data_IF_854058061847
#
_entry.id   IF_854058061847
#
_cell.length_a   1.000
_cell.length_b   1.000
_cell.length_c   1.000
_cell.angle_alpha   90.00
_cell.angle_beta   90.00
_cell.angle_gamma   90.00
#
_symmetry.space_group_name_H-M   'P 1'
#
loop_
_entity.id
_entity.type
_entity.pdbx_description
1 polymer ?
#
# COMPACT_ATOMS: atom_id res chain seq x y z
N UNK A 1 23.07 -12.22 -12.40
CA UNK A 1 23.17 -12.50 -11.56
C UNK A 1 22.55 -11.96 -10.21
N UNK A 2 20.94 -11.54 -10.01
CA UNK A 2 20.23 -11.24 -9.36
C UNK A 2 18.86 -11.05 -8.66
N UNK A 3 18.62 -12.58 -9.46
CA UNK A 3 17.37 -13.10 -8.89
C UNK A 3 17.83 -14.49 -7.50
N UNK A 4 18.92 -13.95 -6.80
CA UNK A 4 19.34 -14.76 -5.68
C UNK A 4 18.99 -14.27 -4.25
N UNK A 5 19.13 -12.31 -4.42
CA UNK A 5 18.86 -11.96 -2.76
C UNK A 5 16.72 -12.01 -2.80
N UNK A 6 16.26 -12.37 -3.40
CA UNK A 6 14.73 -12.50 -3.33
C UNK A 6 14.69 -14.13 -2.41
N UNK A 7 15.26 -15.03 -2.75
CA UNK A 7 15.19 -16.25 -2.26
C UNK A 7 15.84 -16.92 -0.84
N UNK A 8 16.38 -15.72 -0.55
CA UNK A 8 17.40 -16.12 0.96
C UNK A 8 16.35 -15.89 2.30
N UNK A 9 15.69 -15.48 2.20
CA UNK A 9 14.72 -14.27 3.40
C UNK A 9 14.32 -15.73 4.72
N UNK A 10 14.78 -16.38 4.78
CA UNK A 10 14.45 -17.39 5.82
C UNK A 10 15.31 -17.42 7.66
N UNK A 11 16.88 -16.79 7.25
CA UNK A 11 17.11 -17.25 8.65
C UNK A 11 18.14 -15.71 8.21
N UNK A 12 18.43 -14.93 9.76
CA UNK A 12 18.99 -14.16 10.36
C UNK A 12 20.37 -13.78 9.77
N UNK A 13 21.11 -15.11 10.30
CA UNK A 13 22.30 -15.01 9.56
C UNK A 13 22.76 -14.61 8.22
N UNK A 14 21.70 -15.13 7.00
CA UNK A 14 21.50 -14.84 6.00
C UNK A 14 21.06 -13.85 5.13
N UNK A 15 20.25 -13.29 5.70
CA UNK A 15 20.31 -11.82 5.80
C UNK A 15 21.44 -10.53 6.15
N UNK A 16 22.07 -10.77 6.93
CA UNK A 16 23.19 -9.91 7.01
C UNK A 16 24.45 -10.43 5.73
N UNK A 17 24.37 -11.39 5.74
CA UNK A 17 25.24 -11.63 4.41
C UNK A 17 24.52 -10.98 3.21
N UNK A 18 23.50 -11.02 2.98
CA UNK A 18 22.73 -10.95 1.40
C UNK A 18 22.80 -9.06 1.65
N UNK A 19 22.52 -8.85 2.70
CA UNK A 19 22.69 -7.16 2.61
C UNK A 19 24.14 -7.10 2.40
N UNK A 20 25.57 -7.66 2.75
CA UNK A 20 26.47 -7.02 2.66
C UNK A 20 26.64 -7.04 0.80
N UNK A 21 26.23 -8.42 0.31
CA UNK A 21 26.03 -8.54 -1.03
C UNK A 21 25.59 -7.61 -1.97
N UNK A 22 24.68 -7.04 -1.30
CA UNK A 22 23.47 -6.15 -2.38
C UNK A 22 24.30 -4.58 -2.00
N UNK A 23 24.92 -4.70 -0.96
CA UNK A 23 25.36 -3.10 -0.57
C UNK A 23 26.72 -3.32 -1.70
N UNK A 24 27.28 -4.13 -1.78
CA UNK A 24 28.58 -4.13 -2.54
C UNK A 24 28.39 -4.21 -4.19
N UNK A 25 27.15 -5.16 -4.09
CA UNK A 25 26.93 -4.97 -5.69
C UNK A 25 26.13 -3.02 -6.11
N UNK A 26 25.13 -2.96 -5.59
CA UNK A 26 25.08 -1.54 -5.66
C UNK A 26 25.94 -0.79 -5.81
N UNK A 27 27.10 -0.59 -4.76
CA UNK A 27 28.31 0.54 -4.97
C UNK A 27 29.30 0.30 -6.13
N UNK A 28 29.62 -0.85 -6.78
CA UNK A 28 30.08 -1.50 -8.40
C UNK A 28 29.37 -0.71 -9.13
N UNK A 29 27.82 -1.22 -8.92
CA UNK A 29 27.07 -0.65 -10.45
C UNK A 29 26.68 1.00 -10.12
N UNK A 30 27.00 1.53 -9.51
CA UNK A 30 26.97 2.81 -8.88
C UNK A 30 28.21 3.78 -9.54
N UNK A 31 29.53 3.17 -9.27
CA UNK A 31 30.64 3.44 -10.03
C UNK A 31 30.37 3.01 -11.61
N UNK A 32 29.98 2.57 -12.26
CA UNK A 32 29.72 1.74 -13.97
C UNK A 32 28.77 2.56 -14.40
N UNK A 33 27.79 3.07 -13.53
CA UNK A 33 26.74 3.53 -14.72
C UNK A 33 26.38 4.27 -13.73
N UNK A 34 26.55 5.49 -13.03
CA UNK A 34 26.96 7.02 -12.29
C UNK A 34 25.53 6.57 -11.39
N UNK A 35 25.52 7.83 -10.77
CA UNK A 35 24.59 7.57 -9.41
C UNK A 35 23.03 7.85 -9.23
N UNK A 36 22.60 8.06 -10.84
CA UNK A 36 21.51 7.89 -11.69
C UNK A 36 20.70 7.30 -12.65
N UNK A 37 21.05 6.67 -12.35
CA UNK A 37 21.19 5.26 -13.45
C UNK A 37 19.81 4.21 -12.50
N UNK A 38 19.28 4.08 -13.72
CA UNK A 38 17.60 3.38 -13.47
C UNK A 38 18.10 1.76 -12.54
N UNK A 39 18.99 0.98 -13.28
CA UNK A 39 19.25 -0.22 -12.54
C UNK A 39 19.65 0.18 -10.81
N UNK A 40 19.77 1.31 -10.76
CA UNK A 40 20.30 1.12 -9.22
C UNK A 40 18.23 1.13 -8.34
N UNK A 41 17.46 1.11 -9.11
CA UNK A 41 16.22 1.22 -8.56
C UNK A 41 15.94 -0.33 -7.39
N UNK A 42 16.11 -1.84 -8.63
CA UNK A 42 16.41 -2.49 -7.33
C UNK A 42 17.29 -2.87 -6.36
N UNK A 43 18.53 -2.52 -6.59
CA UNK A 43 19.42 -2.11 -5.27
C UNK A 43 18.52 -1.69 -4.58
N UNK A 44 18.52 -0.43 -4.79
CA UNK A 44 17.86 0.82 -3.62
C UNK A 44 16.75 -0.08 -2.80
N UNK A 45 15.81 -0.69 -3.68
CA UNK A 45 14.50 -1.31 -2.85
C UNK A 45 14.77 -2.60 -2.26
N UNK A 46 15.68 -3.16 -2.55
CA UNK A 46 16.12 -4.24 -1.61
C UNK A 46 16.97 -4.26 -0.44
N UNK A 47 17.60 -2.86 -0.46
CA UNK A 47 18.20 -2.26 0.66
C UNK A 47 17.54 -1.35 1.81
N UNK A 48 16.13 -1.23 1.27
CA UNK A 48 15.12 -0.28 1.77
C UNK A 48 14.37 -1.18 2.26
N UNK A 49 13.91 -2.19 1.65
CA UNK A 49 13.45 -3.40 2.28
C UNK A 49 14.58 -4.18 4.05
N UNK A 50 15.83 -4.02 3.57
CA UNK A 50 16.54 -4.78 4.62
C UNK A 50 16.51 -3.48 5.87
N UNK A 51 16.57 -2.46 5.63
CA UNK A 51 16.09 -1.45 6.40
C UNK A 51 15.20 -1.27 7.19
N UNK A 52 14.50 -1.67 7.09
CA UNK A 52 12.97 -2.23 7.50
C UNK A 52 12.90 -2.99 8.00
N UNK A 53 13.28 -4.19 7.32
CA UNK A 53 13.75 -5.26 8.41
C UNK A 53 14.34 -4.99 9.49
N UNK A 54 15.24 -4.10 9.65
CA UNK A 54 15.87 -3.99 11.11
C UNK A 54 15.35 -2.43 11.84
N UNK A 55 14.45 -2.40 11.53
CA UNK A 55 13.68 -1.55 12.15
C UNK A 55 14.41 0.39 11.85
N UNK A 56 15.22 -0.04 10.71
CA UNK A 56 15.91 1.93 10.44
C UNK A 56 14.82 1.91 9.16
N UNK A 57 13.38 2.73 9.68
CA UNK A 57 12.73 3.30 8.70
C UNK A 57 13.57 4.66 8.22
N UNK A 58 14.27 5.37 9.10
CA UNK A 58 14.51 6.35 8.31
C UNK A 58 15.67 6.60 7.10
N UNK A 59 16.70 5.22 6.93
CA UNK A 59 17.20 4.84 6.11
C UNK A 59 16.73 4.26 4.80
N UNK A 60 15.42 3.36 5.58
CA UNK A 60 14.59 2.80 4.32
C UNK A 60 13.30 3.89 3.42
N UNK A 61 13.29 5.19 4.20
CA UNK A 61 12.82 6.64 3.61
C UNK A 61 14.00 6.69 2.52
N UNK A 62 14.72 7.31 3.27
CA UNK A 62 15.52 7.58 2.39
C UNK A 62 16.25 7.41 0.76
N UNK A 63 16.29 5.59 1.36
CA UNK A 63 16.14 5.35 0.18
C UNK A 63 15.51 5.01 -1.03
N UNK A 64 14.35 4.86 -0.36
CA UNK A 64 12.93 4.94 -1.60
C UNK A 64 13.20 5.94 -2.16
N UNK A 65 13.39 7.33 -1.61
CA UNK A 65 13.19 8.70 -1.87
C UNK A 65 14.38 8.92 -3.08
N UNK A 66 15.34 8.33 -2.98
CA UNK A 66 16.51 7.99 -3.85
C UNK A 66 15.71 7.70 -5.08
N UNK A 67 15.62 6.00 -4.49
CA UNK A 67 14.82 5.32 -6.36
C UNK A 67 13.48 5.99 -6.83
N UNK A 68 12.97 6.82 -6.56
CA UNK A 68 11.89 7.39 -7.25
C UNK A 68 12.20 8.53 -7.25
N UNK A 69 13.81 9.34 -7.07
CA UNK A 69 14.28 10.42 -7.72
C UNK A 69 14.69 9.92 -8.81
N UNK A 70 15.66 8.74 -9.06
CA UNK A 70 16.00 8.01 -10.14
C UNK A 70 15.07 7.82 -11.06
N UNK A 71 14.07 7.11 -10.91
CA UNK A 71 12.61 7.17 -11.40
C UNK A 71 12.57 8.22 -12.70
N UNK A 72 12.36 9.05 -11.68
CA UNK A 72 11.66 10.45 -12.12
C UNK A 72 12.58 11.06 -13.35
N UNK A 73 14.02 11.05 -13.13
CA UNK A 73 14.66 11.43 -14.04
C UNK A 73 15.09 10.43 -15.21
N UNK A 74 14.96 9.41 -14.77
CA UNK A 74 15.39 7.98 -16.44
C UNK A 74 13.69 7.77 -17.25
N UNK A 75 12.34 8.41 -16.98
CA UNK A 75 11.21 8.43 -17.30
C UNK A 75 11.14 9.42 -18.65
N UNK A 76 12.34 10.32 -18.93
CA UNK A 76 11.95 10.76 -20.16
C UNK A 76 13.77 10.55 -20.48
N UNK A 77 14.53 9.83 -20.45
CA UNK A 77 16.32 9.89 -20.76
C UNK A 77 16.37 7.81 -20.92
N UNK A 78 17.01 7.53 -22.01
CA UNK A 78 17.49 6.20 -22.37
C UNK A 78 17.06 4.84 -21.60
N UNK A 79 16.31 4.99 -20.65
CA UNK A 79 15.37 3.93 -20.05
C UNK A 79 14.67 2.98 -21.34
N UNK A 80 15.43 1.72 -21.01
CA UNK A 80 15.05 0.62 -21.94
C UNK A 80 13.42 0.76 -21.84
N UNK A 81 12.41 0.73 -22.72
CA UNK A 81 10.95 1.15 -22.68
C UNK A 81 10.38 -0.43 -21.65
N UNK A 82 11.10 -1.60 -21.87
CA UNK A 82 11.10 -2.63 -21.22
C UNK A 82 11.31 -2.90 -19.68
N UNK A 83 12.34 -1.76 -18.79
CA UNK A 83 13.08 -2.08 -17.77
C UNK A 83 11.64 -1.38 -16.62
N UNK A 84 11.10 -2.43 -16.09
CA UNK A 84 10.08 -2.20 -14.83
C UNK A 84 11.07 -2.83 -13.73
N UNK A 85 10.71 -2.47 -12.35
CA UNK A 85 10.97 -2.72 -11.29
C UNK A 85 10.73 -3.95 -10.64
N UNK A 86 11.74 -4.74 -10.72
CA UNK A 86 11.00 -6.20 -9.88
C UNK A 86 10.10 -5.96 -8.51
N UNK A 87 10.38 -5.02 -7.70
CA UNK A 87 9.37 -4.53 -6.64
C UNK A 87 9.19 -2.92 -6.88
N UNK A 88 8.21 -2.35 -6.27
CA UNK A 88 7.43 -1.44 -6.17
C UNK A 88 8.55 -0.70 -5.48
N UNK A 89 8.58 0.47 -5.70
CA UNK A 89 9.82 1.43 -4.91
C UNK A 89 8.54 2.36 -3.85
N UNK A 90 8.62 0.91 -2.76
CA UNK A 90 7.66 1.93 -2.03
C UNK A 90 7.80 1.15 -0.68
N UNK A 91 7.62 1.87 0.11
CA UNK A 91 8.32 1.42 1.85
C UNK A 91 7.61 1.45 2.58
N UNK A 92 6.61 0.36 3.24
CA UNK A 92 5.60 0.06 3.96
C UNK A 92 5.05 1.38 5.24
N UNK A 93 6.19 2.64 5.44
CA UNK A 93 6.36 3.31 6.69
C UNK A 93 7.10 4.67 5.76
N UNK A 94 6.30 5.34 5.14
CA UNK A 94 6.43 6.82 4.86
C UNK A 94 6.66 7.68 6.64
N UNK A 95 7.34 7.79 7.40
CA UNK A 95 7.24 8.41 8.52
C UNK A 95 7.46 9.81 8.45
N UNK A 96 7.51 10.71 7.35
CA UNK A 96 7.62 11.83 7.09
C UNK A 96 6.78 12.87 5.95
N UNK A 97 6.41 13.55 6.14
CA UNK A 97 5.89 14.51 5.19
C UNK A 97 6.23 14.55 3.74
N UNK A 98 7.62 14.71 3.51
CA UNK A 98 8.46 14.71 2.59
C UNK A 98 8.30 13.35 1.96
N UNK A 99 8.19 12.04 2.36
CA UNK A 99 7.70 10.52 1.72
C UNK A 99 6.61 10.52 1.23
N UNK A 100 5.14 11.09 2.04
CA UNK A 100 4.15 10.89 1.52
C UNK A 100 4.02 11.95 -0.47
N UNK A 101 4.91 13.20 -0.10
CA UNK A 101 4.57 13.96 -1.34
C UNK A 101 5.08 13.57 -2.73
N UNK A 102 6.41 12.73 -2.15
CA UNK A 102 7.39 11.91 -3.13
C UNK A 102 6.32 10.93 -3.65
N UNK A 103 5.76 9.96 -2.81
CA UNK A 103 5.31 8.91 -3.06
C UNK A 103 3.76 9.13 -3.65
N UNK A 104 2.99 10.47 -3.80
CA UNK A 104 2.02 10.98 -4.62
C UNK A 104 2.88 10.93 -6.01
N UNK A 105 3.22 12.08 -5.82
CA UNK A 105 4.25 12.11 -7.24
C UNK A 105 4.62 11.03 -8.05
N UNK A 106 5.20 10.40 -7.30
CA UNK A 106 5.36 9.20 -8.10
C UNK A 106 4.05 8.49 -8.61
N UNK A 107 2.96 8.15 -7.79
CA UNK A 107 1.87 7.95 -8.00
C UNK A 107 1.07 8.40 -9.82
N UNK A 108 0.98 9.99 -9.00
CA UNK A 108 0.83 10.64 -10.57
C UNK A 108 1.67 10.72 -11.54
N UNK A 109 2.99 10.22 -11.83
CA UNK A 109 3.83 10.14 -13.27
C UNK A 109 3.34 8.79 -13.33
N UNK A 110 3.25 7.49 -12.08
CA UNK A 110 3.22 5.96 -12.95
C UNK A 110 1.93 6.42 -13.33
N UNK A 111 0.46 6.87 -13.08
CA UNK A 111 -0.83 7.00 -13.61
C UNK A 111 -0.53 7.89 -15.55
N UNK A 112 0.34 8.67 -15.41
CA UNK A 112 0.44 9.18 -16.92
C UNK A 112 0.98 8.12 -17.82
N UNK A 113 2.13 6.99 -17.72
CA UNK A 113 2.76 6.00 -18.22
C UNK A 113 1.60 5.15 -18.63
N UNK A 114 1.23 4.89 -20.02
CA UNK A 114 -0.02 3.48 -20.33
C UNK A 114 0.72 2.38 -20.09
N UNK A 115 1.81 1.81 -19.90
CA UNK A 115 3.28 0.38 -19.07
C UNK A 115 2.68 0.49 -18.07
N UNK A 116 2.36 1.53 -17.22
CA UNK A 116 2.74 1.21 -15.66
C UNK A 116 1.45 0.10 -15.49
N UNK A 117 1.74 -0.65 -14.76
CA UNK A 117 1.26 -2.31 -14.20
C UNK A 117 0.52 -1.43 -13.29
N UNK A 118 -1.03 -1.39 -13.12
CA UNK A 118 -1.57 -0.62 -11.91
C UNK A 118 -1.08 -1.22 -10.60
N UNK A 119 -0.63 -3.14 -10.67
CA UNK A 119 -0.14 -3.21 -9.37
C UNK A 119 0.84 -2.36 -8.21
N UNK A 120 1.59 -1.78 -9.48
CA UNK A 120 2.67 -0.92 -8.52
C UNK A 120 1.94 0.25 -7.36
N UNK A 121 1.10 1.20 -8.44
CA UNK A 121 0.06 2.14 -8.08
C UNK A 121 -0.24 1.98 -7.00
N UNK A 122 -1.24 0.49 -7.25
CA UNK A 122 -2.19 -0.43 -5.73
C UNK A 122 -1.04 -0.49 -4.47
N UNK A 123 0.17 -0.64 -4.41
CA UNK A 123 1.12 -1.43 -3.64
C UNK A 123 1.11 0.01 -2.62
N UNK A 124 1.78 1.02 -3.85
CA UNK A 124 2.06 2.49 -3.22
C UNK A 124 0.76 3.38 -2.47
N UNK A 125 -0.43 3.51 -2.85
CA UNK A 125 -1.66 3.58 -2.34
C UNK A 125 -1.85 2.77 -1.16
N UNK A 126 -1.77 1.74 -1.01
CA UNK A 126 -1.81 0.67 0.43
C UNK A 126 -1.39 1.07 1.14
N UNK A 127 0.14 1.74 1.03
CA UNK A 127 0.92 2.33 2.03
C UNK A 127 0.93 3.65 2.09
N UNK A 128 0.28 4.40 1.63
CA UNK A 128 0.27 5.77 2.15
C UNK A 128 -1.79 5.58 2.92
N UNK A 129 -1.93 4.74 2.22
CA UNK A 129 -3.48 4.41 3.10
C UNK A 129 -3.01 4.34 4.53
N UNK A 130 -2.72 2.97 4.89
CA UNK A 130 -2.25 1.99 6.34
C UNK A 130 -1.16 3.86 6.79
N UNK A 131 -0.64 4.51 6.29
CA UNK A 131 0.54 5.46 6.84
C UNK A 131 -0.88 6.96 7.78
N UNK A 132 -1.94 6.68 6.90
CA UNK A 132 -2.79 7.83 6.74
C UNK A 132 -3.68 7.33 8.38
N UNK A 133 -3.82 6.50 8.12
CA UNK A 133 -4.58 5.28 9.03
C UNK A 133 -4.16 5.44 10.64
N UNK A 134 -2.69 5.42 10.32
CA UNK A 134 -1.78 5.29 11.90
C UNK A 134 -1.86 6.45 12.56
N UNK A 135 -1.74 7.35 11.57
CA UNK A 135 -2.08 8.95 11.83
C UNK A 135 -3.48 9.68 12.48
N UNK A 136 -4.81 8.59 12.09
CA UNK A 136 -6.15 8.69 12.33
C UNK A 136 -6.69 10.19 11.46
N UNK A 137 -5.94 10.14 10.17
CA UNK A 137 -6.32 11.15 9.06
C UNK A 137 -6.92 10.04 8.32
N UNK A 138 -7.98 10.07 8.93
CA UNK A 138 -9.43 8.83 7.84
C UNK A 138 -9.77 9.87 6.95
N UNK A 139 -9.80 10.54 6.72
CA UNK A 139 -10.62 11.27 5.30
C UNK A 139 -9.72 11.45 4.24
N UNK A 140 -8.21 11.58 4.92
CA UNK A 140 -6.86 11.66 3.78
C UNK A 140 -7.05 9.72 3.16
N UNK A 141 -7.15 9.10 4.59
CA UNK A 141 -6.86 7.49 3.80
C UNK A 141 -8.47 7.37 2.89
N UNK A 142 -9.82 7.98 3.06
CA UNK A 142 -10.59 7.33 2.29
C UNK A 142 -10.34 7.54 0.68
N UNK A 143 -9.61 9.10 0.91
CA UNK A 143 -9.67 9.43 -0.30
C UNK A 143 -8.60 8.50 -1.42
N UNK A 144 -7.36 7.68 -0.33
CA UNK A 144 -6.68 7.02 -0.74
C UNK A 144 -7.49 5.82 -1.33
N UNK A 145 -8.36 5.40 -0.51
CA UNK A 145 -8.72 3.82 -0.86
C UNK A 145 -9.51 3.65 -1.65
N UNK A 146 -10.16 4.83 -1.92
CA UNK A 146 -11.16 5.99 -3.21
C UNK A 146 -10.04 5.83 -4.30
N UNK A 147 -9.32 6.50 -4.06
CA UNK A 147 -8.13 6.14 -5.51
C UNK A 147 -7.70 4.56 -6.00
N UNK A 148 -7.27 4.38 -5.03
CA UNK A 148 -7.14 3.02 -5.72
C UNK A 148 -7.86 1.70 -6.12
N UNK A 149 -9.48 2.24 -5.77
CA UNK A 149 -10.66 0.91 -6.05
C UNK A 149 -11.11 1.41 -7.22
N UNK A 150 -10.50 3.21 -7.68
CA UNK A 150 -11.00 3.39 -9.27
C UNK A 150 -9.52 3.02 -10.03
N UNK A 151 -8.14 3.16 -9.46
CA UNK A 151 -7.47 2.66 -10.65
C UNK A 151 -7.73 0.98 -11.13
N UNK A 152 -7.62 0.00 -9.67
CA UNK A 152 -7.79 -1.01 -9.80
C UNK A 152 -9.12 -1.61 -10.74
N UNK A 153 -10.42 -0.69 -10.54
CA UNK A 153 -11.40 -1.21 -10.93
C UNK A 153 -11.09 -0.78 -12.77
N UNK A 154 -10.73 0.30 -13.17
CA UNK A 154 -9.93 0.42 -14.72
C UNK A 154 -9.20 -0.68 -15.42
N UNK A 155 -8.48 -1.02 -14.21
CA UNK A 155 -7.74 -2.11 -14.53
C UNK A 155 -7.68 -3.59 -15.03
N UNK A 156 -8.63 -3.61 -13.77
CA UNK A 156 -8.29 -5.47 -14.02
C UNK A 156 -10.19 -6.01 -13.93
N UNK A 157 -11.44 -4.68 -13.74
CA UNK A 157 -12.42 -4.58 -14.09
C UNK A 157 -13.09 -4.92 -12.29
N UNK A 158 -14.26 -4.68 -12.23
CA UNK A 158 -15.33 -4.68 -11.33
C UNK A 158 -15.38 -5.72 -10.53
N UNK A 159 -14.91 -7.10 -10.86
CA UNK A 159 -15.05 -7.99 -9.92
C UNK A 159 -13.25 -8.88 -9.54
N UNK A 160 -12.52 -7.92 -9.76
CA UNK A 160 -11.63 -8.70 -9.26
C UNK A 160 -10.88 -8.45 -7.82
N UNK A 161 -10.34 -9.95 -7.09
CA UNK A 161 -10.11 -10.10 -6.10
C UNK A 161 -9.85 -9.08 -5.69
N UNK A 162 -8.70 -8.28 -6.11
CA UNK A 162 -8.05 -7.10 -5.40
C UNK A 162 -9.11 -5.86 -4.98
N UNK A 163 -9.90 -6.02 -5.47
CA UNK A 163 -11.06 -4.48 -4.86
C UNK A 163 -11.59 -4.59 -3.91
N UNK A 164 -11.91 -6.27 -3.40
CA UNK A 164 -12.07 -6.69 -2.46
C UNK A 164 -11.31 -5.91 -0.81
N UNK A 165 -10.36 -5.77 -1.37
CA UNK A 165 -9.58 -5.22 0.24
C UNK A 165 -9.13 -3.84 -0.27
N UNK A 166 -9.87 -3.41 -1.66
CA UNK A 166 -9.92 -1.32 -1.16
C UNK A 166 -11.43 -0.98 -0.23
N UNK A 167 -12.51 -2.06 -0.99
CA UNK A 167 -13.76 -2.05 -0.01
C UNK A 167 -13.76 -1.88 1.40
N UNK A 168 -13.15 -3.34 1.84
CA UNK A 168 -12.22 -3.21 3.28
C UNK A 168 -11.97 -2.29 3.95
N UNK A 169 -11.14 -1.33 3.37
CA UNK A 169 -10.25 -0.10 3.66
C UNK A 169 -11.45 0.75 3.89
N UNK A 170 -12.35 0.93 2.53
CA UNK A 170 -13.13 2.09 2.81
C UNK A 170 -14.29 1.93 3.70
N UNK A 171 -14.81 0.60 3.65
CA UNK A 171 -15.54 0.22 4.96
C UNK A 171 -15.09 0.55 6.45
N UNK A 172 -13.25 0.59 6.61
CA UNK A 172 -12.84 0.69 7.67
C UNK A 172 -12.96 2.28 7.92
N UNK A 173 -12.62 3.15 6.85
CA UNK A 173 -13.06 4.61 7.34
C UNK A 173 -14.29 4.84 7.49
N UNK A 174 -15.00 4.56 6.95
CA UNK A 174 -16.48 4.87 7.10
C UNK A 174 -16.95 4.85 8.26
N UNK A 175 -16.36 3.62 8.99
CA UNK A 175 -16.43 3.26 10.08
C UNK A 175 -15.77 3.91 11.47
N UNK A 176 -14.43 4.41 10.85
CA UNK A 176 -13.94 5.43 11.67
C UNK A 176 -14.17 6.97 12.32
N UNK A 177 -15.24 7.43 10.78
CA UNK A 177 -16.09 8.59 10.83
C UNK A 177 -18.04 8.37 11.25
N UNK A 178 -18.09 7.09 11.93
CA UNK A 178 -19.62 6.55 12.24
C UNK A 178 -20.36 7.16 11.26
N UNK A 179 -19.93 6.79 9.67
CA UNK A 179 -20.53 6.35 8.63
C UNK A 179 -21.61 5.31 8.13
N UNK A 180 -22.33 4.40 9.38
CA UNK A 180 -22.53 3.39 9.16
C UNK A 180 -23.01 2.66 8.04
N UNK A 181 -23.84 3.57 7.77
CA UNK A 181 -24.91 2.82 6.46
C UNK A 181 -23.33 2.81 5.04
N UNK A 182 -22.56 3.70 5.17
CA UNK A 182 -22.15 3.78 3.87
C UNK A 182 -20.63 2.60 3.83
N UNK A 183 -20.40 1.81 4.95
CA UNK A 183 -19.69 1.22 6.05
C UNK A 183 -20.52 -0.10 5.67
N UNK A 184 -21.90 -0.41 5.70
CA UNK A 184 -22.14 -1.23 5.53
C UNK A 184 -22.71 -1.73 3.73
N UNK A 185 -22.43 -0.59 3.10
CA UNK A 185 -22.52 -0.61 1.50
C UNK A 185 -20.88 -1.20 0.87
N UNK A 186 -19.88 -0.47 1.59
CA UNK A 186 -18.51 -0.93 1.04
C UNK A 186 -18.50 -2.41 1.75
N UNK A 187 -18.69 -2.89 2.71
CA UNK A 187 -18.54 -4.13 3.50
C UNK A 187 -19.59 -5.49 2.39
N UNK A 188 -20.83 -4.70 1.87
CA UNK A 188 -21.46 -5.53 1.09
C UNK A 188 -20.94 -5.83 -0.66
N UNK A 189 -20.14 -4.79 -1.10
CA UNK A 189 -19.64 -5.26 -2.39
C UNK A 189 -18.43 -5.59 -2.04
N UNK A 190 -17.75 -5.64 -1.06
CA UNK A 190 -16.24 -6.63 -0.59
C UNK A 190 -16.96 -8.02 -0.34
N UNK A 191 -18.10 -8.08 -0.16
CA UNK A 191 -18.55 -9.92 -0.05
C UNK A 191 -19.08 -10.45 -1.15
N UNK A 192 -19.78 -9.78 -2.23
CA UNK A 192 -19.98 -9.65 -3.34
C UNK A 192 -18.99 -10.21 -4.40
N UNK A 193 -17.41 -9.71 -4.02
CA UNK A 193 -16.18 -9.61 -5.08
C UNK A 193 -15.82 -11.19 -4.26
N UNK A 194 -15.72 -10.98 -3.12
CA UNK A 194 -14.86 -12.27 -2.26
C UNK A 194 -16.02 -13.91 -2.49
N UNK A 195 -17.46 -13.14 -2.60
CA UNK A 195 -18.18 -15.04 -2.85
C UNK A 195 -17.73 -15.49 -4.32
N UNK A 196 -17.57 -14.00 -5.44
CA UNK A 196 -17.92 -14.26 -6.74
C UNK A 196 -16.46 -15.18 -6.81
N UNK A 197 -15.57 -14.70 -6.37
CA UNK A 197 -13.86 -14.78 -6.89
C UNK A 197 -13.23 -15.65 -5.72
N UNK A 198 -13.47 -16.02 -4.47
CA UNK A 198 -12.82 -16.54 -3.59
C UNK A 198 -13.08 -17.72 -3.03
N UNK A 199 -12.17 -18.93 -2.60
CA UNK A 199 -12.62 -19.77 -1.91
C UNK A 199 -12.90 -19.24 -0.38
N UNK A 200 -14.03 -19.99 0.35
CA UNK A 200 -14.52 -19.85 1.56
C UNK A 200 -13.02 -20.06 3.06
N UNK A 201 -12.03 -20.21 2.35
CA UNK A 201 -10.72 -20.27 3.41
C UNK A 201 -10.00 -18.44 3.15
N UNK A 202 -10.31 -17.93 2.40
CA UNK A 202 -9.44 -16.25 2.14
C UNK A 202 -8.97 -15.62 2.97
N UNK A 203 -8.12 -15.19 3.79
CA UNK A 203 -7.80 -13.57 4.49
C UNK A 203 -8.76 -12.47 4.70
N UNK A 204 -9.04 -12.38 3.67
CA UNK A 204 -10.25 -11.10 3.23
C UNK A 204 -11.29 -11.83 3.78
N UNK A 205 -11.88 -12.73 3.33
CA UNK A 205 -12.89 -12.97 3.82
C UNK A 205 -12.84 -13.13 5.87
N UNK A 206 -12.01 -13.50 6.96
CA UNK A 206 -11.84 -13.13 7.83
C UNK A 206 -11.52 -11.76 8.11
N UNK A 207 -10.77 -10.92 6.99
CA UNK A 207 -10.91 -9.13 7.63
C UNK A 207 -12.48 -8.62 7.71
N UNK A 208 -13.19 -9.26 6.55
CA UNK A 208 -14.72 -8.59 6.01
C UNK A 208 -15.57 -8.78 7.50
N UNK A 209 -15.55 -10.30 7.75
CA UNK A 209 -16.23 -10.66 8.80
C UNK A 209 -16.07 -10.27 10.51
N UNK A 210 -15.07 -9.70 10.36
CA UNK A 210 -14.44 -8.63 11.43
C UNK A 210 -15.25 -7.32 11.01
N UNK A 211 -15.07 -6.78 10.56
CA UNK A 211 -15.58 -5.54 9.63
C UNK A 211 -17.25 -5.38 10.07
N UNK A 212 -17.81 -6.41 9.68
CA UNK A 212 -19.16 -6.43 9.85
C UNK A 212 -19.90 -6.62 11.24
N UNK A 213 -18.86 -7.34 12.07
CA UNK A 213 -19.30 -7.73 13.10
C UNK A 213 -19.14 -6.27 14.22
N UNK A 214 -18.04 -5.31 13.50
CA UNK A 214 -17.17 -3.67 14.17
C UNK A 214 -18.74 -3.03 13.85
N UNK A 215 -19.06 -3.44 12.77
CA UNK A 215 -20.42 -2.56 12.65
C UNK A 215 -21.81 -2.51 12.93
N UNK A 216 -21.71 -3.97 13.00
CA UNK A 216 -23.14 -4.34 13.65
C UNK A 216 -23.00 -3.72 15.51
N UNK A 217 -22.08 -4.31 15.83
CA UNK A 217 -21.87 -4.13 17.40
C UNK A 217 -21.95 -2.56 17.56
N UNK A 218 -21.16 -1.40 17.08
CA UNK A 218 -21.66 0.40 16.80
C UNK A 218 -23.21 0.17 16.89
N UNK A 219 -23.30 0.02 15.65
CA UNK A 219 -24.81 0.25 15.27
C UNK A 219 -26.11 -0.30 16.02
N UNK A 220 -25.65 -1.25 17.04
CA UNK A 220 -26.44 -1.65 18.21
C UNK A 220 -26.43 -0.62 19.57
N UNK A 221 -25.03 -0.47 19.83
CA UNK A 221 -24.60 0.84 20.70
C UNK A 221 -25.70 1.91 20.77
N UNK A 222 -25.23 2.82 19.14
CA UNK A 222 -26.13 3.94 18.90
C UNK A 222 -27.64 3.83 19.35
N UNK A 223 -27.98 2.89 18.21
CA UNK A 223 -29.61 2.22 18.55
C UNK A 223 -30.30 2.48 20.34
N UNK A 224 -29.22 1.74 21.67
CA UNK A 224 -29.48 1.67 22.47
C UNK A 224 -29.48 3.02 23.36
N UNK A 225 -28.69 3.48 23.15
CA UNK A 225 -28.20 5.17 23.35
C UNK A 225 -29.74 5.98 23.39
N UNK A 226 -30.31 6.17 21.49
CA UNK A 226 -31.13 6.70 21.35
C UNK A 226 -32.14 6.48 22.15
N UNK A 227 -32.50 5.03 22.54
CA UNK A 227 -33.67 4.91 23.15
C UNK A 227 -33.88 5.06 24.96
N UNK A 228 -32.15 5.16 25.11
CA UNK A 228 -31.89 6.01 26.45
C UNK A 228 -31.97 7.53 26.71
N UNK A 229 -31.83 8.24 25.61
CA UNK A 229 -32.28 9.67 25.66
C UNK A 229 -33.51 9.96 25.61
N UNK A 230 -34.19 9.58 24.67
CA UNK A 230 -36.02 9.67 24.62
C UNK A 230 -36.57 9.31 25.83
N UNK A 231 -36.26 7.98 26.61
CA UNK A 231 -37.14 7.80 27.88
C UNK A 231 -36.64 8.83 29.20
N UNK A 232 -35.54 10.26 29.06
CA UNK A 232 -35.12 10.87 30.19
C UNK A 232 -35.88 12.36 30.16
N UNK A 233 -36.95 12.77 28.96
CA UNK A 233 -37.34 13.86 28.76
C UNK A 233 -38.77 13.85 29.19
N UNK A 234 -38.99 12.63 29.75
CA UNK A 234 -40.55 12.60 30.41
C UNK A 234 -40.89 12.64 31.63
N UNK A 235 -40.12 13.62 32.37
CA UNK A 235 -40.11 13.55 34.51
C UNK A 235 -40.35 15.10 34.49
#
# INVERSE_FOLDING_TARGET
MIGLAETILRQPAEREQAAIYVQRASRLLEHEVGDTHFQLIDPINSLASLACSKGDYLQAETLILRGLAIWKMTVNRDRDPSYQPSSPLVVPVAQSRESYQLVEQAIEMWEQEPTHRHYQIGYALMTLLKSYQQRQLYTAAEQIAQHGWRIGTQALGEHHPLLANWAIQLAEMSLERDQFQQAEQYCQQAEEIIEKTLKREHPLLTMLQRKLADLYQRKEMVSQIGKGAETTHDF
#
